data_IF_521280739808
#
_entry.id   IF_521280739808
#
_cell.length_a   1.000
_cell.length_b   1.000
_cell.length_c   1.000
_cell.angle_alpha   90.00
_cell.angle_beta   90.00
_cell.angle_gamma   90.00
#
_symmetry.space_group_name_H-M   'P 1'
#
loop_
_entity.id
_entity.type
_entity.pdbx_description
1 polymer ?
#
# COMPACT_ATOMS: atom_id res chain seq x y z
N UNK A 1 -4.10 21.21 42.26
CA UNK A 1 -4.24 19.92 41.93
C UNK A 1 -4.88 19.36 40.67
N UNK A 2 -3.58 19.19 39.81
CA UNK A 2 -4.06 18.97 38.90
C UNK A 2 -4.50 17.03 38.90
N UNK A 3 -5.70 17.05 38.20
CA UNK A 3 -6.56 15.43 38.25
C UNK A 3 -5.38 14.10 37.98
N UNK A 4 -5.28 13.85 38.79
CA UNK A 4 -4.37 12.10 39.01
C UNK A 4 -4.48 11.68 37.78
N UNK A 5 -5.20 11.76 36.67
CA UNK A 5 -5.73 10.73 35.97
C UNK A 5 -5.47 11.23 34.45
N UNK A 6 -5.15 12.29 34.49
CA UNK A 6 -4.98 13.72 33.08
C UNK A 6 -3.82 12.96 32.80
N UNK A 7 -3.75 13.12 31.41
CA UNK A 7 -2.77 12.49 29.87
C UNK A 7 -1.38 13.09 30.38
N UNK A 8 -1.87 14.42 30.86
CA UNK A 8 -0.55 15.79 30.84
C UNK A 8 0.13 15.04 32.81
N UNK A 9 -0.59 14.06 33.45
CA UNK A 9 -0.23 13.54 34.67
C UNK A 9 0.99 12.35 34.39
N UNK A 10 0.86 11.60 33.37
CA UNK A 10 1.50 10.36 32.60
C UNK A 10 2.93 11.09 32.05
N UNK A 11 2.39 12.02 31.08
CA UNK A 11 3.88 12.11 30.40
C UNK A 11 5.15 13.08 31.17
N UNK A 12 6.00 12.38 31.00
CA UNK A 12 7.35 12.60 31.68
C UNK A 12 8.07 13.89 30.92
N UNK A 13 7.78 14.14 29.81
CA UNK A 13 8.68 15.53 28.43
C UNK A 13 7.15 15.65 27.71
N UNK A 14 7.12 17.37 27.84
CA UNK A 14 6.29 18.32 27.37
C UNK A 14 7.44 19.01 26.14
N UNK A 15 7.16 18.31 25.14
CA UNK A 15 7.76 18.81 23.33
C UNK A 15 6.84 20.24 23.52
N UNK A 16 7.13 21.85 22.42
CA UNK A 16 6.50 22.54 22.18
C UNK A 16 7.06 22.91 20.70
N UNK A 17 7.18 22.79 19.33
CA UNK A 17 7.52 23.34 18.48
C UNK A 17 6.65 24.00 17.36
N UNK A 18 7.20 25.02 17.36
CA UNK A 18 6.46 25.80 16.03
C UNK A 18 7.05 26.91 15.41
N UNK A 19 6.47 27.50 14.07
CA UNK A 19 7.13 28.55 13.59
C UNK A 19 5.95 29.54 12.92
N UNK A 20 6.39 31.21 12.57
CA UNK A 20 5.60 31.55 12.27
C UNK A 20 6.10 32.26 10.55
N UNK A 21 5.23 32.60 9.73
CA UNK A 21 5.78 33.19 8.79
C UNK A 21 5.12 34.84 8.85
N UNK A 22 6.17 35.66 8.48
CA UNK A 22 6.13 36.93 8.84
C UNK A 22 6.02 37.68 7.85
N UNK A 23 5.09 38.72 7.41
CA UNK A 23 5.01 39.61 6.67
C UNK A 23 6.01 40.77 6.82
N UNK A 24 7.14 41.15 5.67
CA UNK A 24 8.16 41.81 5.93
C UNK A 24 8.34 43.02 4.79
N UNK A 25 6.93 42.99 3.62
CA UNK A 25 6.61 43.33 2.85
C UNK A 25 5.23 44.53 2.92
N UNK A 26 4.06 44.16 2.84
CA UNK A 26 2.99 45.00 2.74
C UNK A 26 2.31 45.21 4.10
N UNK A 27 3.09 44.53 5.48
CA UNK A 27 2.76 44.99 6.45
C UNK A 27 3.95 44.74 7.18
N UNK A 28 4.86 45.37 7.68
CA UNK A 28 5.93 44.46 8.27
C UNK A 28 5.96 43.68 10.08
N UNK A 29 5.76 42.96 10.28
CA UNK A 29 5.57 42.18 11.74
C UNK A 29 4.31 41.78 11.86
N UNK A 30 3.31 41.54 10.88
CA UNK A 30 1.86 40.87 10.49
C UNK A 30 2.31 39.46 10.67
N UNK A 31 1.82 38.64 11.51
CA UNK A 31 2.08 37.08 11.15
C UNK A 31 1.08 36.55 10.31
N UNK A 32 1.28 36.35 8.95
CA UNK A 32 0.40 35.77 7.99
C UNK A 32 0.10 34.58 8.46
N UNK A 33 0.87 33.35 8.49
CA UNK A 33 0.49 31.88 9.52
C UNK A 33 1.33 31.74 10.51
N UNK A 34 1.01 30.93 11.49
CA UNK A 34 1.58 30.45 11.91
C UNK A 34 0.96 28.73 12.91
N UNK A 35 1.81 27.95 13.06
CA UNK A 35 1.55 26.54 13.82
C UNK A 35 2.39 26.90 14.56
N UNK A 36 1.68 25.53 15.26
CA UNK A 36 2.32 25.13 16.75
C UNK A 36 1.82 24.15 17.13
N UNK A 37 2.69 22.79 17.33
CA UNK A 37 2.53 21.39 17.92
C UNK A 37 2.87 21.43 19.47
N UNK A 38 2.06 21.08 20.45
CA UNK A 38 2.53 20.38 21.52
C UNK A 38 2.08 19.33 21.94
N UNK A 39 3.20 18.50 22.12
CA UNK A 39 3.55 17.12 22.61
C UNK A 39 3.43 16.11 24.14
N UNK A 40 2.68 15.77 24.61
CA UNK A 40 3.06 14.87 25.90
C UNK A 40 3.92 14.01 25.29
N UNK A 41 5.36 13.33 25.66
CA UNK A 41 6.05 12.38 25.60
C UNK A 41 5.81 11.56 26.96
N UNK A 42 6.52 10.03 26.59
CA UNK A 42 6.81 9.17 27.68
C UNK A 42 8.43 9.17 27.56
N UNK A 43 8.90 9.14 26.97
CA UNK A 43 10.33 9.69 26.53
C UNK A 43 10.82 10.74 25.79
N UNK A 44 12.47 10.62 26.01
CA UNK A 44 13.29 11.64 25.83
C UNK A 44 12.90 11.99 24.12
N UNK A 45 13.24 13.33 23.21
CA UNK A 45 13.03 13.55 21.98
C UNK A 45 13.38 14.35 21.42
N UNK A 46 14.29 14.71 20.63
CA UNK A 46 15.20 15.19 19.75
C UNK A 46 14.50 16.18 18.84
N UNK A 47 14.48 17.59 19.07
CA UNK A 47 14.06 18.26 18.75
C UNK A 47 13.95 18.65 16.95
N UNK A 48 15.30 18.51 16.79
CA UNK A 48 15.37 18.63 15.26
C UNK A 48 14.41 17.10 14.43
N UNK A 49 14.70 16.18 15.05
CA UNK A 49 13.93 15.04 14.65
C UNK A 49 12.48 15.09 14.70
N UNK A 50 12.17 15.71 15.30
CA UNK A 50 10.73 16.11 15.70
C UNK A 50 10.10 17.13 13.91
N UNK A 51 11.01 17.86 14.02
CA UNK A 51 11.40 19.09 13.17
C UNK A 51 11.17 18.71 11.93
N UNK A 52 12.16 17.80 11.30
CA UNK A 52 12.02 16.81 10.30
C UNK A 52 11.14 15.96 9.91
N UNK A 53 10.20 15.66 10.58
CA UNK A 53 9.07 14.87 10.32
C UNK A 53 7.96 15.60 10.62
N UNK A 54 7.53 16.49 11.48
CA UNK A 54 6.32 17.22 11.27
C UNK A 54 6.27 18.30 11.00
N UNK A 55 7.42 19.24 10.36
CA UNK A 55 7.53 20.49 9.77
C UNK A 55 6.78 20.52 8.33
N UNK A 56 7.01 19.52 7.58
CA UNK A 56 6.65 19.37 6.21
C UNK A 56 4.84 18.88 6.33
N UNK A 57 4.66 18.36 7.87
CA UNK A 57 2.54 17.85 7.64
C UNK A 57 2.21 19.39 8.10
N UNK A 58 3.20 20.06 9.27
CA UNK A 58 2.42 21.88 9.25
C UNK A 58 2.42 22.63 8.00
N UNK A 59 3.52 22.43 6.96
CA UNK A 59 3.29 23.22 5.94
C UNK A 59 1.94 22.76 5.28
N UNK A 60 1.51 21.68 5.09
CA UNK A 60 0.41 21.09 4.39
C UNK A 60 -0.50 21.94 3.90
N UNK A 61 -0.84 22.28 5.56
CA UNK A 61 -2.00 23.41 5.63
C UNK A 61 -1.50 24.97 4.99
N UNK A 62 -0.37 25.29 4.82
CA UNK A 62 -0.16 26.78 4.22
C UNK A 62 -0.24 26.33 2.42
N UNK A 63 -0.63 27.33 2.13
CA UNK A 63 -1.38 28.67 2.44
C UNK A 63 -3.18 28.16 2.90
N UNK A 64 -3.39 27.21 2.75
CA UNK A 64 -4.66 26.83 2.03
C UNK A 64 -5.04 26.13 3.91
N UNK A 65 -5.52 26.71 5.08
CA UNK A 65 -6.16 26.15 6.03
C UNK A 65 -7.34 25.69 6.16
N UNK A 66 -7.26 24.29 6.50
CA UNK A 66 -8.46 23.41 6.81
C UNK A 66 -9.19 23.35 8.10
N UNK A 67 -8.03 23.02 8.66
CA UNK A 67 -8.04 22.82 10.13
C UNK A 67 -7.34 23.17 11.41
N UNK A 68 -7.81 23.92 12.21
CA UNK A 68 -7.19 25.09 13.36
C UNK A 68 -6.72 23.97 14.37
N UNK A 69 -6.94 23.21 14.90
CA UNK A 69 -7.13 22.11 15.49
C UNK A 69 -6.33 20.47 15.38
N UNK A 70 -6.11 20.06 15.87
CA UNK A 70 -5.86 18.05 15.73
C UNK A 70 -6.32 17.61 13.99
N UNK A 71 -5.55 17.98 13.46
CA UNK A 71 -5.43 17.92 11.80
C UNK A 71 -5.36 16.30 11.54
N UNK A 72 -6.16 15.99 11.08
CA UNK A 72 -6.58 14.61 10.49
C UNK A 72 -5.57 14.21 9.34
N UNK A 73 -4.68 13.14 9.01
CA UNK A 73 -4.00 13.00 7.81
C UNK A 73 -4.18 11.59 7.34
N UNK A 74 -4.34 10.89 6.45
CA UNK A 74 -4.50 9.97 5.91
C UNK A 74 -3.30 9.00 5.09
N UNK A 75 -2.72 8.55 4.91
CA UNK A 75 -1.44 7.72 4.37
C UNK A 75 -2.12 6.93 3.60
N UNK A 76 -1.63 6.35 2.22
CA UNK A 76 -1.68 5.83 1.26
C UNK A 76 -0.60 5.08 0.43
N UNK A 77 -0.51 4.08 0.59
CA UNK A 77 0.73 3.64 0.03
C UNK A 77 0.42 2.29 -0.88
N UNK A 78 0.80 1.56 -2.06
CA UNK A 78 0.19 0.95 -2.80
C UNK A 78 1.94 0.86 -3.60
N UNK A 79 2.06 -0.82 -3.49
CA UNK A 79 3.16 -1.37 -4.45
C UNK A 79 2.94 -2.27 -4.78
N UNK A 80 3.41 -2.28 -6.34
CA UNK A 80 2.33 -3.75 -6.98
C UNK A 80 3.23 -3.47 -8.25
N UNK A 81 3.75 -4.80 -8.86
CA UNK A 81 3.70 -5.55 -10.29
C UNK A 81 3.00 -4.80 -11.46
N UNK A 82 3.37 -3.74 -12.21
CA UNK A 82 2.64 -3.26 -12.99
C UNK A 82 3.20 -3.75 -14.72
N UNK A 83 1.90 -4.45 -15.67
CA UNK A 83 2.47 -4.97 -16.63
C UNK A 83 1.56 -4.37 -17.47
N UNK A 84 0.79 -3.47 -17.22
CA UNK A 84 -0.39 -2.73 -18.24
C UNK A 84 -1.60 -3.09 -18.18
N UNK A 85 -1.85 -4.27 -18.28
CA UNK A 85 -3.08 -5.53 -18.25
C UNK A 85 -4.35 -4.03 -17.76
N UNK A 86 -5.41 -4.34 -18.51
CA UNK A 86 -7.09 -4.19 -17.67
C UNK A 86 -7.41 -5.86 -17.96
N UNK A 87 -8.34 -5.92 -16.80
CA UNK A 87 -9.13 -7.61 -17.25
C UNK A 87 -10.43 -7.12 -17.46
N UNK A 88 -11.38 -7.86 -18.15
CA UNK A 88 -12.73 -7.88 -18.04
C UNK A 88 -13.26 -8.11 -16.85
N UNK A 89 -14.13 -7.56 -16.50
CA UNK A 89 -14.92 -7.77 -15.33
C UNK A 89 -15.86 -9.15 -15.13
N UNK A 90 -16.20 -9.27 -16.20
CA UNK A 90 -17.26 -10.27 -16.19
C UNK A 90 -16.37 -11.20 -16.86
N UNK A 91 -15.49 -11.61 -17.35
CA UNK A 91 -14.69 -12.66 -18.15
C UNK A 91 -13.22 -12.03 -17.86
N UNK A 92 -12.81 -12.32 -16.14
CA UNK A 92 -11.17 -12.25 -15.73
C UNK A 92 -10.29 -12.45 -16.20
N UNK A 93 -10.38 -13.70 -16.89
CA UNK A 93 -9.38 -14.23 -18.14
C UNK A 93 -9.09 -13.54 -19.29
N UNK A 94 -9.82 -12.62 -19.66
CA UNK A 94 -9.19 -11.70 -20.76
C UNK A 94 -9.22 -10.44 -20.63
N UNK A 95 -8.26 -10.36 -21.32
CA UNK A 95 -7.93 -8.87 -21.36
C UNK A 95 -8.35 -7.89 -21.99
N UNK A 96 -9.15 -6.89 -21.33
CA UNK A 96 -9.83 -5.56 -21.78
C UNK A 96 -8.94 -4.99 -22.77
N UNK A 97 -8.08 -4.40 -22.30
CA UNK A 97 -6.86 -3.69 -23.33
C UNK A 97 -5.56 -3.73 -22.57
N UNK A 98 -4.45 -3.44 -22.95
CA UNK A 98 -3.08 -2.96 -22.87
C UNK A 98 -2.86 -1.62 -23.22
N UNK A 99 -1.83 -0.87 -22.14
CA UNK A 99 -1.40 0.42 -21.66
C UNK A 99 -0.34 0.34 -22.99
N UNK A 100 -0.58 1.57 -23.99
CA UNK A 100 0.61 1.87 -24.90
C UNK A 100 1.88 2.15 -23.90
N UNK A 101 2.59 1.73 -24.02
CA UNK A 101 4.19 1.70 -23.95
C UNK A 101 4.56 0.93 -22.70
N UNK A 102 3.67 0.40 -21.87
CA UNK A 102 3.25 -1.14 -21.14
C UNK A 102 4.43 -2.30 -21.36
N UNK A 103 4.59 -2.89 -20.06
CA UNK A 103 5.58 -4.11 -20.51
C UNK A 103 4.67 -5.07 -20.99
N UNK A 104 3.36 -5.55 -20.81
CA UNK A 104 3.04 -6.01 -21.81
C UNK A 104 2.67 -5.97 -23.49
N UNK A 105 2.32 -4.65 -23.26
CA UNK A 105 2.30 -4.08 -24.68
C UNK A 105 4.29 -4.23 -25.59
N UNK A 106 5.01 -4.25 -25.05
CA UNK A 106 5.55 -4.53 -25.21
C UNK A 106 6.40 -6.01 -25.51
N UNK A 107 5.93 -6.74 -24.76
CA UNK A 107 5.92 -8.45 -24.72
C UNK A 107 4.90 -9.11 -25.77
N UNK A 108 3.66 -8.49 -26.09
CA UNK A 108 2.87 -8.66 -27.04
C UNK A 108 1.83 -8.79 -26.92
N UNK A 109 1.18 -9.02 -25.43
CA UNK A 109 -0.11 -9.32 -24.95
C UNK A 109 -0.93 -7.73 -26.06
N UNK A 110 -2.25 -8.66 -26.10
CA UNK A 110 -3.17 -7.40 -27.27
C UNK A 110 -4.61 -7.76 -26.70
N UNK A 111 -5.36 -6.51 -26.52
CA UNK A 111 -6.88 -6.98 -26.20
C UNK A 111 -7.17 -8.27 -27.04
N UNK A 112 -8.50 -8.37 -26.39
CA UNK A 112 -8.96 -9.80 -26.19
C UNK A 112 -8.19 -10.92 -26.42
N UNK A 113 -7.07 -10.81 -25.95
CA UNK A 113 -6.26 -12.22 -25.61
C UNK A 113 -6.57 -13.10 -24.57
N UNK A 114 -6.96 -13.84 -24.41
CA UNK A 114 -7.39 -15.09 -23.06
C UNK A 114 -5.91 -16.09 -22.77
N UNK A 115 -5.98 -15.22 -21.48
CA UNK A 115 -5.18 -16.02 -20.73
C UNK A 115 -5.65 -16.94 -19.63
N UNK A 116 -5.20 -17.81 -20.09
CA UNK A 116 -5.28 -19.20 -19.16
C UNK A 116 -4.40 -19.72 -18.06
N UNK A 117 -3.78 -18.90 -18.35
CA UNK A 117 -2.64 -19.08 -16.60
C UNK A 117 -1.63 -17.87 -16.89
N UNK A 118 -1.14 -17.60 -15.62
CA UNK A 118 0.01 -16.99 -15.12
C UNK A 118 0.45 -17.73 -14.22
N UNK A 119 1.65 -17.80 -14.67
CA UNK A 119 3.08 -18.74 -14.22
C UNK A 119 2.22 -20.42 -13.64
N UNK A 120 1.94 -20.58 -12.75
CA UNK A 120 1.49 -21.68 -12.83
C UNK A 120 -0.05 -22.00 -12.39
N UNK A 121 -0.86 -20.65 -12.00
CA UNK A 121 -1.86 -20.66 -11.89
C UNK A 121 -3.30 -20.49 -12.80
N UNK A 122 -4.28 -21.03 -12.85
CA UNK A 122 -5.01 -20.71 -13.62
C UNK A 122 -6.09 -19.90 -13.53
N UNK A 123 -6.23 -19.15 -15.00
CA UNK A 123 -6.99 -17.90 -14.85
C UNK A 123 -8.96 -18.52 -15.11
N UNK A 124 -9.13 -19.50 -15.77
CA UNK A 124 -10.80 -19.41 -15.74
C UNK A 124 -11.38 -20.08 -14.38
N UNK A 125 -11.83 -18.84 -13.84
CA UNK A 125 -12.59 -18.53 -12.86
C UNK A 125 -13.66 -17.81 -12.77
N UNK A 126 -14.72 -17.65 -11.81
CA UNK A 126 -15.10 -16.45 -11.65
C UNK A 126 -14.85 -15.56 -10.66
N UNK A 127 -15.26 -13.91 -10.69
CA UNK A 127 -15.20 -13.70 -9.81
C UNK A 127 -15.39 -13.72 -8.42
N UNK A 128 -16.28 -14.77 -7.65
CA UNK A 128 -16.47 -14.97 -6.78
C UNK A 128 -15.87 -15.97 -6.34
N UNK A 129 -15.37 -17.03 -7.40
CA UNK A 129 -14.45 -18.04 -7.03
C UNK A 129 -13.01 -17.57 -6.64
N UNK A 130 -12.54 -16.12 -6.94
CA UNK A 130 -11.45 -16.02 -6.86
C UNK A 130 -11.70 -15.53 -5.52
N UNK A 131 -12.95 -14.34 -4.88
CA UNK A 131 -13.16 -13.85 -3.98
C UNK A 131 -12.80 -14.75 -2.65
N UNK A 132 -14.02 -16.18 -3.22
CA UNK A 132 -14.02 -17.12 -2.20
C UNK A 132 -12.61 -17.94 -1.84
N UNK A 133 -11.76 -18.01 -3.01
CA UNK A 133 -10.61 -18.93 -2.29
C UNK A 133 -9.92 -17.79 -1.60
N UNK A 134 -9.70 -16.43 -1.96
CA UNK A 134 -8.74 -15.40 -1.44
C UNK A 134 -9.40 -15.67 -0.01
N UNK A 135 -10.69 -15.10 0.39
CA UNK A 135 -10.83 -15.15 1.64
C UNK A 135 -10.25 -16.33 2.82
N UNK A 136 -10.48 -17.76 2.08
CA UNK A 136 -9.97 -18.81 2.13
C UNK A 136 -8.30 -18.63 2.60
N UNK A 137 -7.65 -18.60 1.52
CA UNK A 137 -6.42 -18.10 2.07
C UNK A 137 -6.38 -17.25 3.12
N UNK A 138 -6.46 -15.94 3.27
CA UNK A 138 -6.82 -15.02 4.48
C UNK A 138 -6.66 -15.67 6.01
N UNK A 139 -8.03 -16.54 6.19
CA UNK A 139 -8.11 -17.44 6.99
C UNK A 139 -7.32 -18.61 7.58
N UNK A 140 -7.12 -19.47 6.49
CA UNK A 140 -6.07 -20.50 6.57
C UNK A 140 -4.37 -20.03 6.80
N UNK A 141 -4.20 -18.53 6.45
CA UNK A 141 -2.66 -18.38 6.77
C UNK A 141 -2.87 -17.27 7.91
N UNK A 142 -3.67 -16.92 8.72
CA UNK A 142 -3.73 -16.59 9.62
C UNK A 142 -2.82 -16.77 10.58
N UNK A 143 -2.31 -18.14 11.21
CA UNK A 143 -1.28 -18.56 11.74
C UNK A 143 0.34 -17.71 11.10
N UNK A 144 -0.15 -17.16 10.23
CA UNK A 144 1.59 -17.15 9.87
C UNK A 144 2.06 -15.15 9.68
N UNK A 145 0.60 -14.65 10.54
CA UNK A 145 1.02 -13.55 10.63
C UNK A 145 1.92 -13.05 12.26
N UNK A 146 2.47 -11.77 12.15
CA UNK A 146 2.98 -11.61 13.15
C UNK A 146 1.83 -10.55 14.28
N UNK A 147 1.53 -10.65 15.60
CA UNK A 147 0.25 -10.24 16.38
C UNK A 147 1.48 -9.08 16.46
N UNK A 148 2.75 -8.46 16.73
CA UNK A 148 3.00 -7.48 17.65
C UNK A 148 3.29 -6.50 16.39
N UNK A 149 2.84 -6.83 15.08
CA UNK A 149 2.56 -5.58 13.60
C UNK A 149 1.14 -5.42 13.57
N UNK A 150 0.40 -5.63 14.46
CA UNK A 150 -1.19 -5.48 14.95
C UNK A 150 -1.32 -3.97 14.59
N UNK A 151 -1.93 -3.41 13.63
CA UNK A 151 -2.91 -2.07 13.34
C UNK A 151 -4.12 -2.10 12.85
N UNK A 152 -4.80 -0.96 13.12
CA UNK A 152 -5.86 -0.25 12.04
C UNK A 152 -6.06 0.34 11.40
N UNK A 153 -6.50 0.00 10.13
CA UNK A 153 -6.57 0.72 8.91
C UNK A 153 -7.32 2.17 9.01
N UNK A 154 -7.26 2.82 7.54
CA UNK A 154 -7.99 4.04 7.35
C UNK A 154 -9.77 3.62 7.42
N UNK A 155 -10.23 2.42 7.08
CA UNK A 155 -11.18 2.04 6.96
C UNK A 155 -11.71 1.06 7.91
N UNK A 156 -10.77 1.06 9.13
CA UNK A 156 -11.27 0.97 10.56
C UNK A 156 -11.36 -0.55 10.83
N UNK A 157 -10.39 -1.18 10.14
CA UNK A 157 -10.08 -2.86 10.35
C UNK A 157 -9.05 -2.82 11.00
N UNK A 158 -9.10 -3.24 12.60
CA UNK A 158 -8.67 -3.41 13.60
C UNK A 158 -7.63 -4.44 13.36
N UNK A 159 -7.94 -6.11 12.85
CA UNK A 159 -6.69 -6.81 12.05
C UNK A 159 -5.93 -6.50 11.26
N UNK A 160 -5.24 -5.94 10.86
CA UNK A 160 -4.21 -5.47 10.04
C UNK A 160 -3.01 -6.08 10.93
N UNK A 161 -2.17 -7.00 9.73
CA UNK A 161 -1.23 -7.08 10.54
C UNK A 161 0.07 -7.64 9.63
N UNK A 162 1.29 -7.49 9.55
CA UNK A 162 2.36 -7.93 8.48
C UNK A 162 2.87 -9.52 8.51
N UNK A 163 3.11 -10.45 7.90
CA UNK A 163 3.69 -11.66 7.96
C UNK A 163 5.11 -11.87 8.45
N UNK A 164 4.63 -12.70 9.52
CA UNK A 164 5.65 -13.09 9.95
C UNK A 164 6.83 -13.75 8.99
N UNK A 165 8.31 -12.58 9.78
CA UNK A 165 9.50 -12.84 8.40
C UNK A 165 9.75 -14.22 8.69
N UNK A 166 9.98 -14.64 9.77
CA UNK A 166 10.20 -16.74 9.81
C UNK A 166 9.26 -17.16 9.24
N UNK A 167 7.85 -17.06 8.86
CA UNK A 167 6.83 -17.74 7.88
C UNK A 167 6.80 -17.40 6.70
N UNK A 168 8.11 -16.60 6.25
CA UNK A 168 7.63 -16.35 4.48
C UNK A 168 7.75 -17.80 3.40
N UNK A 169 8.33 -18.87 3.83
CA UNK A 169 8.61 -20.19 3.37
C UNK A 169 7.17 -20.48 3.09
N UNK A 170 6.47 -20.87 4.26
CA UNK A 170 5.12 -21.26 4.39
C UNK A 170 3.93 -20.09 3.53
N UNK A 171 3.87 -19.00 3.58
CA UNK A 171 3.29 -18.24 2.98
C UNK A 171 3.23 -18.45 1.68
N UNK A 172 4.50 -18.11 0.93
CA UNK A 172 5.04 -18.51 -0.26
C UNK A 172 4.77 -20.34 -1.00
N UNK A 173 4.13 -21.28 0.01
CA UNK A 173 3.83 -22.57 -0.15
C UNK A 173 2.50 -22.49 -0.44
N UNK A 174 1.73 -22.03 0.81
CA UNK A 174 0.44 -21.52 0.73
C UNK A 174 -0.18 -20.60 -0.61
N UNK A 175 0.65 -19.84 -1.16
CA UNK A 175 -0.05 -19.66 -2.33
C UNK A 175 -0.13 -20.14 -3.31
N UNK A 176 0.88 -20.63 -3.90
CA UNK A 176 1.08 -21.76 -4.68
C UNK A 176 0.14 -22.75 -5.04
N UNK A 177 -1.02 -23.26 -3.59
CA UNK A 177 -1.38 -24.13 -3.60
C UNK A 177 -2.76 -23.95 -4.73
N UNK A 178 -2.99 -24.94 -5.94
CA UNK A 178 -4.05 -24.26 -6.80
C UNK A 178 -5.37 -23.87 -6.56
N UNK A 179 -5.74 -24.82 -4.80
CA UNK A 179 -7.07 -24.31 -4.50
C UNK A 179 -7.05 -22.94 -4.07
N UNK A 180 -6.38 -21.90 -3.44
CA UNK A 180 -6.36 -20.81 -3.60
C UNK A 180 -5.94 -19.76 -4.70
N UNK A 181 -6.67 -20.48 -5.62
CA UNK A 181 -6.64 -19.56 -7.21
C UNK A 181 -6.06 -18.36 -7.24
N UNK A 182 -4.49 -18.46 -6.93
CA UNK A 182 -3.89 -16.95 -6.62
C UNK A 182 -3.26 -16.62 -7.67
N UNK A 183 -3.72 -16.48 -9.02
CA UNK A 183 -3.20 -16.60 -10.60
C UNK A 183 -2.81 -14.95 -10.74
N UNK A 184 -3.58 -13.50 -9.67
CA UNK A 184 -3.45 -12.43 -9.41
C UNK A 184 -2.33 -12.36 -8.45
N UNK A 185 -1.79 -13.12 -7.56
CA UNK A 185 -0.82 -12.82 -6.62
C UNK A 185 0.62 -12.60 -7.76
N UNK A 186 1.13 -12.31 -9.20
CA UNK A 186 1.73 -11.84 -10.11
C UNK A 186 2.22 -10.31 -9.75
N UNK A 187 0.92 -9.71 -8.96
CA UNK A 187 1.11 -8.27 -8.79
C UNK A 187 2.32 -8.21 -7.76
N UNK A 188 2.14 -9.24 -7.04
CA UNK A 188 3.34 -9.09 -5.78
C UNK A 188 4.23 -10.18 -5.79
N UNK A 189 4.78 -10.51 -7.18
CA UNK A 189 5.87 -11.67 -7.14
C UNK A 189 7.39 -10.79 -6.83
N UNK A 190 7.97 -9.78 -7.00
CA UNK A 190 8.94 -9.36 -6.14
C UNK A 190 9.07 -9.30 -4.80
N UNK A 191 7.99 -10.00 -4.16
CA UNK A 191 7.87 -10.09 -2.71
C UNK A 191 8.36 -11.13 -2.63
N UNK A 192 9.68 -11.58 -1.49
CA UNK A 192 9.82 -13.13 -0.73
C UNK A 192 8.73 -13.87 -0.45
N UNK A 193 7.81 -13.50 0.26
CA UNK A 193 6.48 -14.10 0.46
C UNK A 193 5.79 -14.99 -0.35
N UNK A 194 5.39 -14.27 -1.63
CA UNK A 194 4.96 -14.82 -2.89
C UNK A 194 5.90 -15.60 -3.59
N UNK A 195 7.29 -14.86 -3.98
CA UNK A 195 8.17 -15.74 -4.77
C UNK A 195 9.63 -15.85 -4.15
N UNK A 196 10.15 -16.77 -4.17
CA UNK A 196 10.94 -17.42 -3.04
C UNK A 196 12.26 -17.26 -3.86
N UNK A 197 12.27 -17.49 -5.67
CA UNK A 197 13.35 -17.44 -6.00
C UNK A 197 13.74 -16.11 -6.60
N UNK A 198 13.49 -15.18 -6.20
CA UNK A 198 13.34 -13.57 -6.49
C UNK A 198 13.59 -13.14 -8.16
N UNK A 199 12.97 -14.20 -8.92
CA UNK A 199 12.88 -13.65 -10.56
C UNK A 199 11.60 -13.20 -10.89
N UNK A 200 11.67 -12.04 -11.01
CA UNK A 200 10.58 -10.68 -10.49
C UNK A 200 9.71 -11.04 -12.65
N UNK A 201 10.21 -11.63 -13.49
CA UNK A 201 9.52 -12.58 -14.57
C UNK A 201 8.57 -13.25 -14.38
N UNK A 202 7.01 -13.28 -14.70
CA UNK A 202 6.01 -13.69 -14.87
C UNK A 202 5.46 -14.19 -16.57
N UNK A 203 4.95 -15.51 -16.14
CA UNK A 203 5.11 -16.12 -17.64
C UNK A 203 3.12 -16.22 -17.98
N UNK A 204 2.84 -15.49 -19.19
CA UNK A 204 1.39 -15.47 -19.56
C UNK A 204 1.16 -16.67 -20.52
N UNK A 205 0.37 -17.66 -20.39
CA UNK A 205 -0.17 -18.59 -21.17
C UNK A 205 -1.78 -17.92 -22.15
N UNK A 206 -1.59 -17.46 -22.84
CA UNK A 206 -2.23 -17.03 -23.71
C UNK A 206 -2.98 -17.72 -24.81
N UNK A 207 -4.02 -17.98 -25.37
CA UNK A 207 -4.75 -18.04 -26.72
C UNK A 207 -5.70 -16.72 -26.94
N UNK A 208 -5.13 -16.69 -28.27
CA UNK A 208 -5.31 -15.62 -29.08
C UNK A 208 -6.29 -16.38 -30.40
N UNK A 209 -7.65 -16.65 -30.41
CA UNK A 209 -8.29 -17.17 -31.50
C UNK A 209 -8.07 -18.93 -31.34
N UNK A 210 -7.69 -19.40 -32.19
CA UNK A 210 -7.06 -21.05 -31.97
C UNK A 210 -5.56 -21.25 -31.55
N UNK A 211 -4.82 -20.15 -31.70
CA UNK A 211 -3.47 -20.21 -31.38
C UNK A 211 -2.99 -20.07 -29.74
N UNK A 212 -2.19 -21.00 -29.13
CA UNK A 212 -2.05 -20.63 -28.09
C UNK A 212 -0.40 -20.30 -27.68
N UNK A 213 0.22 -19.04 -26.95
CA UNK A 213 1.41 -18.94 -26.81
C UNK A 213 2.03 -18.52 -25.51
N UNK A 214 3.07 -18.85 -25.16
CA UNK A 214 3.92 -18.47 -23.81
C UNK A 214 3.86 -17.18 -23.99
N UNK A 215 3.80 -16.04 -23.22
CA UNK A 215 4.39 -14.85 -23.63
C UNK A 215 4.97 -14.39 -21.87
N UNK A 216 6.50 -14.21 -22.15
CA UNK A 216 7.10 -13.70 -20.86
C UNK A 216 7.06 -12.27 -20.88
N UNK A 217 6.60 -11.89 -19.31
CA UNK A 217 6.67 -10.28 -18.99
C UNK A 217 7.14 -9.47 -17.74
N UNK A 218 8.44 -9.14 -18.02
CA UNK A 218 9.23 -8.35 -16.86
C UNK A 218 7.91 -6.94 -16.62
N UNK A 219 7.48 -7.63 -14.97
CA UNK A 219 6.89 -6.18 -14.62
C UNK A 219 7.55 -5.04 -14.17
N UNK A 220 7.27 -3.81 -14.37
CA UNK A 220 7.80 -2.81 -13.72
C UNK A 220 6.90 -2.35 -12.35
N UNK A 221 8.31 -2.03 -10.89
CA UNK A 221 7.54 -2.00 -9.94
C UNK A 221 6.93 -0.66 -9.45
N UNK A 222 5.78 -0.40 -9.74
CA UNK A 222 5.06 0.99 -9.62
C UNK A 222 4.95 1.12 -7.56
N UNK A 223 5.27 2.32 -7.48
CA UNK A 223 5.11 2.77 -6.13
C UNK A 223 4.77 3.76 -6.03
N UNK A 224 3.46 4.17 -4.96
CA UNK A 224 2.62 5.50 -4.82
C UNK A 224 2.14 5.42 -3.54
N UNK A 225 3.01 6.84 -2.95
CA UNK A 225 2.95 7.11 -1.46
C UNK A 225 1.90 8.61 -1.84
N UNK A 226 0.29 8.82 -1.05
CA UNK A 226 -0.18 10.00 -1.10
C UNK A 226 -0.59 10.04 0.48
N UNK A 227 0.23 11.22 0.72
CA UNK A 227 -0.47 11.80 2.22
C UNK A 227 -1.52 12.95 2.00
N UNK A 228 -2.85 12.96 2.77
CA UNK A 228 -3.44 14.05 2.15
C UNK A 228 -4.23 14.21 3.58
N UNK A 229 -4.30 15.70 3.89
CA UNK A 229 -5.27 15.99 4.82
C UNK A 229 -6.90 15.84 4.65
N UNK A 230 -7.39 15.12 5.33
CA UNK A 230 -8.92 14.93 5.24
C UNK A 230 -9.61 16.08 4.41
#
# INVERSE_FOLDING_TARGET
FLNSMSAEAEAEYLLQFGFRLIDQRDVPGRILWECEANELLEDSYRLDEYARIHAPLMCMQYPYVKYQRNVPFKVNQKTYNYTGLSYDIDRMEQIADVDKNSPAYAAGLRPRDIVEKINDQKMNYTAEEFSSAYKGFITNTMKYRDPKTQFTDANGFRRCMFWDTFKYPQVADAIQKSGNKAAYSYLYYYAPYINPSGNNACTFDIKRGKNKMEIIVRPTIRRSVTVEVK
#
